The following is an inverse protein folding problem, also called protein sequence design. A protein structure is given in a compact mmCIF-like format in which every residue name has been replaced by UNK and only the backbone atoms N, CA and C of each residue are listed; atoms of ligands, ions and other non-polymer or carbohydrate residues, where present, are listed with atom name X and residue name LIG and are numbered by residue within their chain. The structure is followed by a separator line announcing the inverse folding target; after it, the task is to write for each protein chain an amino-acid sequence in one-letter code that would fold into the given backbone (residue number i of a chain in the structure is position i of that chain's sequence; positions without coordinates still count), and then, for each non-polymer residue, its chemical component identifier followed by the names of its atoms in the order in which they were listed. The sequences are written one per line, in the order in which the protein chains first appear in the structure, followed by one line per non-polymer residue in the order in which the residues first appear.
data_IF_608337735432
#
_entry.id   IF_608337735432
#
_cell.length_a   1.000
_cell.length_b   1.000
_cell.length_c   1.000
_cell.angle_alpha   90.00
_cell.angle_beta   90.00
_cell.angle_gamma   90.00
#
_symmetry.space_group_name_H-M   'P 1'
#
loop_
_entity.id
_entity.type
_entity.pdbx_description
1 polymer ?
#
# COMPACT_ATOMS: atom_id res chain seq x y z
N UNK A 1 -17.91 5.14 -13.81
CA UNK A 1 -17.46 4.54 -12.76
C UNK A 1 -16.47 5.26 -11.69
N UNK A 2 -16.44 5.56 -10.34
CA UNK A 2 -15.64 6.30 -9.60
C UNK A 2 -14.55 6.33 -9.47
N UNK A 3 -13.44 7.10 -9.38
CA UNK A 3 -12.03 6.63 -9.84
C UNK A 3 -11.44 5.39 -8.73
N UNK A 4 -11.96 5.27 -7.77
CA UNK A 4 -11.41 4.47 -6.77
C UNK A 4 -12.10 2.95 -7.19
N UNK A 5 -13.22 3.04 -8.03
CA UNK A 5 -13.85 1.72 -8.34
C UNK A 5 -12.95 1.16 -9.41
N UNK A 6 -12.25 2.32 -10.29
CA UNK A 6 -11.61 1.57 -11.72
C UNK A 6 -10.62 1.64 -10.52
N UNK A 7 -9.81 2.05 -9.98
CA UNK A 7 -7.88 1.42 -9.38
C UNK A 7 -8.49 0.04 -8.65
N UNK A 8 -9.86 -0.34 -7.95
CA UNK A 8 -10.02 -1.73 -7.31
C UNK A 8 -10.36 -2.54 -8.71
N UNK A 9 -10.84 -2.83 -10.14
CA UNK A 9 -11.09 -2.79 -10.86
C UNK A 9 -9.43 -3.52 -11.16
N UNK A 10 -8.50 -2.24 -11.63
CA UNK A 10 -7.44 -2.80 -12.30
C UNK A 10 -5.99 -3.36 -11.22
N UNK A 11 -6.31 -3.18 -9.72
CA UNK A 11 -5.97 -4.40 -8.74
C UNK A 11 -6.24 -5.27 -9.11
N UNK A 12 -7.87 -5.72 -8.91
CA UNK A 12 -8.04 -7.24 -9.21
C UNK A 12 -7.82 -8.07 -10.45
N UNK A 13 -7.36 -7.68 -11.59
CA UNK A 13 -7.21 -7.87 -12.47
C UNK A 13 -5.61 -8.48 -12.76
N UNK A 14 -4.58 -7.14 -12.23
CA UNK A 14 -3.31 -7.49 -12.04
C UNK A 14 -3.58 -8.69 -10.64
N UNK A 15 -3.91 -8.83 -9.55
CA UNK A 15 -3.86 -9.51 -8.87
C UNK A 15 -4.39 -11.06 -9.38
N UNK A 16 -5.58 -11.20 -10.14
CA UNK A 16 -5.73 -12.38 -10.95
C UNK A 16 -4.55 -13.20 -11.48
N UNK A 17 -3.94 -12.33 -12.73
CA UNK A 17 -2.70 -12.65 -13.18
C UNK A 17 -1.56 -13.00 -12.78
N UNK A 18 -1.31 -12.61 -11.49
CA UNK A 18 0.04 -12.54 -10.35
C UNK A 18 -0.59 -14.01 -9.66
N UNK A 19 -2.06 -14.10 -9.36
CA UNK A 19 -2.06 -15.66 -8.38
C UNK A 19 -1.77 -16.50 -9.42
N UNK A 20 -2.44 -16.55 -10.90
CA UNK A 20 -2.52 -17.88 -11.75
C UNK A 20 -0.80 -17.81 -12.00
N UNK A 21 -0.30 -16.75 -12.07
CA UNK A 21 1.32 -16.82 -11.77
C UNK A 21 2.06 -17.73 -10.56
N UNK A 22 1.29 -17.71 -10.10
CA UNK A 22 2.01 -18.02 -8.34
C UNK A 22 3.00 -17.42 -7.72
N UNK A 23 2.24 -15.65 -8.12
CA UNK A 23 3.82 -14.84 -7.79
C UNK A 23 2.45 -13.97 -6.14
N UNK A 24 3.40 -14.12 -5.05
CA UNK A 24 2.69 -13.62 -3.70
C UNK A 24 2.93 -12.08 -3.92
N UNK A 25 1.37 -11.36 -3.60
CA UNK A 25 1.85 -10.05 -3.86
C UNK A 25 0.57 -9.16 -2.70
N UNK A 26 0.85 -7.96 -2.37
CA UNK A 26 -0.55 -7.16 -1.56
C UNK A 26 -0.07 -6.07 -1.88
N UNK A 27 -1.33 -5.35 -2.31
CA UNK A 27 -1.65 -3.81 -2.50
C UNK A 27 -1.52 -3.04 -0.97
N UNK A 28 -0.93 -1.32 -1.81
CA UNK A 28 -1.13 -0.36 -0.59
C UNK A 28 -1.35 1.02 -1.21
N UNK A 29 -1.08 1.86 -0.60
CA UNK A 29 -1.41 3.49 -1.24
C UNK A 29 -2.68 3.65 -0.70
N UNK A 30 -3.33 4.92 -1.16
CA UNK A 30 -4.27 5.90 -0.81
C UNK A 30 -5.87 4.85 -0.82
N UNK A 31 -5.56 3.82 -1.91
CA UNK A 31 -6.68 3.42 -1.84
C UNK A 31 -6.92 2.32 -1.19
N UNK A 32 -6.25 2.23 0.13
CA UNK A 32 -6.24 1.23 0.90
C UNK A 32 -7.03 2.11 1.94
N UNK A 33 -6.92 3.60 2.34
CA UNK A 33 -7.84 4.09 3.09
C UNK A 33 -9.28 4.05 2.38
N UNK A 34 -9.36 4.35 1.32
CA UNK A 34 -10.61 4.28 0.87
C UNK A 34 -11.70 2.98 0.54
N UNK A 35 -10.54 1.41 0.85
CA UNK A 35 -11.03 0.06 1.15
C UNK A 35 -11.54 0.48 2.74
N UNK A 36 -10.52 1.21 3.86
CA UNK A 36 -11.25 1.23 4.87
C UNK A 36 -12.27 2.31 4.86
N UNK A 37 -12.96 2.67 4.37
CA UNK A 37 -13.76 3.80 4.53
C UNK A 37 -13.90 5.29 4.58
N UNK A 38 -12.59 6.01 4.55
CA UNK A 38 -12.00 6.91 4.09
C UNK A 38 -12.78 7.42 3.27
N UNK A 39 -13.28 9.14 3.11
CA UNK A 39 -14.25 9.50 2.59
C UNK A 39 -13.06 10.74 1.09
N UNK A 40 -11.46 10.41 1.96
CA UNK A 40 -10.85 11.47 1.13
C UNK A 40 -10.45 10.24 -0.46
N UNK A 41 -9.90 10.82 -1.66
CA UNK A 41 -9.82 10.42 -2.71
C UNK A 41 -8.31 9.70 -2.67
N UNK A 42 -8.38 8.77 -3.71
CA UNK A 42 -7.27 8.00 -3.85
C UNK A 42 -6.41 8.29 -5.06
N UNK A 43 -5.27 8.74 -5.31
CA UNK A 43 -4.40 9.04 -6.19
C UNK A 43 -3.48 7.51 -7.44
N UNK A 44 -3.25 7.18 -5.49
CA UNK A 44 -2.18 5.67 -5.98
C UNK A 44 -2.66 5.03 -5.74
N UNK A 45 -2.28 3.61 -5.89
CA UNK A 45 -1.47 2.41 -5.60
C UNK A 45 -0.61 2.08 -6.31
N UNK A 46 -0.35 0.32 -4.99
CA UNK A 46 0.84 0.23 -4.79
C UNK A 46 0.61 -1.42 -4.75
N UNK A 47 1.87 -2.03 -5.73
CA UNK A 47 1.48 -3.70 -5.70
C UNK A 47 2.91 -4.01 -5.05
N UNK A 48 2.85 -4.74 -4.13
CA UNK A 48 4.38 -5.38 -3.52
C UNK A 48 4.12 -6.66 -3.92
N UNK A 49 5.58 -7.16 -4.52
CA UNK A 49 5.70 -8.41 -5.13
C UNK A 49 6.50 -9.45 -4.62
N UNK A 50 6.55 -10.62 -4.07
CA UNK A 50 7.81 -11.41 -4.11
C UNK A 50 8.66 -11.77 -5.69
N UNK A 51 9.56 -12.26 -5.32
CA UNK A 51 10.34 -12.67 -6.76
C UNK A 51 10.76 -11.67 -7.86
N UNK A 52 10.44 -10.53 -7.65
CA UNK A 52 10.84 -9.43 -8.61
C UNK A 52 10.24 -9.42 -10.03
N UNK A 53 10.77 -8.18 -10.67
CA UNK A 53 9.89 -7.85 -11.67
C UNK A 53 9.78 -8.52 -13.14
N UNK A 54 10.38 -9.63 -13.10
CA UNK A 54 10.65 -10.54 -13.86
C UNK A 54 9.41 -11.17 -14.35
N UNK A 55 8.92 -11.89 -13.10
CA UNK A 55 7.48 -12.83 -12.77
C UNK A 55 6.44 -11.83 -13.29
N UNK A 56 6.54 -11.01 -12.91
CA UNK A 56 5.73 -9.66 -13.35
C UNK A 56 4.92 -9.51 -14.57
N UNK A 57 6.02 -9.55 -15.46
CA UNK A 57 5.97 -8.90 -16.52
C UNK A 57 5.50 -10.13 -17.53
N UNK A 58 6.31 -11.34 -17.25
CA UNK A 58 5.85 -12.96 -17.61
C UNK A 58 4.33 -13.16 -17.62
N UNK A 59 3.76 -12.86 -16.35
CA UNK A 59 2.46 -13.17 -16.08
C UNK A 59 1.66 -12.00 -17.29
N UNK A 60 1.57 -10.90 -17.29
CA UNK A 60 0.78 -10.12 -18.04
C UNK A 60 1.61 -9.51 -19.37
N UNK A 61 2.36 -10.71 -19.75
CA UNK A 61 2.77 -10.71 -21.56
C UNK A 61 1.35 -10.88 -22.30
N UNK A 62 0.70 -11.84 -22.05
CA UNK A 62 -0.75 -12.16 -22.76
C UNK A 62 -1.84 -11.07 -22.54
N UNK A 63 -1.83 -10.07 -21.50
CA UNK A 63 -2.82 -9.64 -21.28
C UNK A 63 -3.07 -7.97 -22.00
N UNK A 64 -4.24 -8.41 -22.91
CA UNK A 64 -4.54 -6.75 -23.64
C UNK A 64 -4.53 -5.76 -23.30
N UNK A 65 -5.56 -5.81 -22.15
CA UNK A 65 -5.89 -4.70 -21.29
C UNK A 65 -5.22 -3.99 -20.65
N UNK A 66 -4.18 -4.86 -20.30
CA UNK A 66 -2.86 -4.16 -19.02
C UNK A 66 -1.40 -4.67 -19.78
N UNK A 67 -1.12 -3.53 -19.14
CA UNK A 67 0.76 -3.42 -20.14
C UNK A 67 1.70 -3.40 -18.95
N UNK A 68 2.79 -3.89 -19.08
CA UNK A 68 3.77 -3.36 -18.49
C UNK A 68 5.17 -2.72 -18.96
N UNK A 69 5.43 -1.69 -17.89
CA UNK A 69 6.60 -0.72 -18.67
C UNK A 69 7.19 -0.32 -17.59
N UNK A 70 8.78 -0.34 -17.79
CA UNK A 70 9.75 0.20 -16.64
C UNK A 70 10.09 1.49 -16.95
N UNK A 71 9.94 2.06 -16.17
CA UNK A 71 10.57 3.36 -15.76
C UNK A 71 12.30 3.70 -15.95
N UNK A 72 12.93 4.17 -16.83
CA UNK A 72 14.14 3.75 -17.32
C UNK A 72 14.49 5.30 -16.58
N UNK A 73 13.89 5.78 -15.56
CA UNK A 73 14.35 6.89 -14.32
C UNK A 73 14.96 6.32 -13.51
N UNK A 74 13.73 6.04 -13.01
CA UNK A 74 13.50 5.04 -11.43
C UNK A 74 14.00 3.53 -11.24
N UNK A 75 13.98 2.78 -12.40
CA UNK A 75 13.84 1.51 -12.42
C UNK A 75 13.22 1.08 -12.02
N UNK A 76 11.67 1.65 -12.11
CA UNK A 76 10.62 1.32 -11.51
C UNK A 76 9.61 0.24 -12.26
N UNK A 77 9.11 -0.49 -11.81
CA UNK A 77 7.76 -1.10 -13.10
C UNK A 77 6.64 -0.64 -12.35
N UNK A 78 5.80 -0.08 -13.71
CA UNK A 78 4.50 -0.11 -13.72
C UNK A 78 3.68 -1.39 -14.33
N UNK A 79 2.68 -1.51 -13.86
CA UNK A 79 1.17 -2.40 -14.51
C UNK A 79 -0.08 -0.76 -15.13
N UNK A 80 0.32 -0.56 -16.49
CA UNK A 80 -0.81 0.38 -16.59
C UNK A 80 -2.40 -0.60 -17.08
N UNK A 81 -3.77 -0.32 -16.69
CA UNK A 81 -4.42 -0.51 -17.13
C UNK A 81 -5.21 0.42 -17.98
N UNK A 82 -5.49 0.26 -19.14
CA UNK A 82 -6.14 0.81 -20.40
C UNK A 82 -7.36 1.01 -20.65
N UNK A 83 -8.25 0.10 -20.13
CA UNK A 83 -9.76 0.13 -20.12
C UNK A 83 -10.35 1.62 -19.82
N UNK A 84 -10.23 2.45 -18.37
CA UNK A 84 -10.85 3.60 -17.77
C UNK A 84 -9.81 4.63 -18.58
N UNK A 85 -10.27 5.91 -19.07
CA UNK A 85 -9.30 7.47 -19.17
C UNK A 85 -10.28 8.19 -17.83
N UNK A 86 -8.86 9.24 -17.59
CA UNK A 86 -7.47 8.17 -17.58
C UNK A 86 -6.79 6.90 -17.38
N UNK A 87 -5.66 5.98 -17.62
CA UNK A 87 -5.26 5.07 -17.35
C UNK A 87 -4.98 5.08 -15.87
N UNK A 88 -5.41 3.45 -15.34
CA UNK A 88 -5.02 3.56 -13.94
C UNK A 88 -3.15 3.06 -14.28
N UNK A 89 -2.32 3.63 -13.21
CA UNK A 89 -0.77 2.72 -12.97
C UNK A 89 -0.70 2.78 -11.75
N UNK A 90 -0.82 1.35 -11.88
CA UNK A 90 0.30 0.31 -10.53
C UNK A 90 1.53 0.56 -10.35
N UNK A 91 2.21 0.88 -9.62
CA UNK A 91 3.17 0.95 -9.16
C UNK A 91 3.63 -0.17 -8.91
N UNK A 92 4.47 -1.29 -9.42
CA UNK A 92 4.67 -2.57 -8.99
C UNK A 92 6.32 -2.41 -8.07
N UNK A 93 6.40 -3.11 -6.90
CA UNK A 93 7.11 -2.95 -5.75
C UNK A 93 7.62 -4.08 -5.47
N UNK A 94 9.28 -4.61 -5.14
CA UNK A 94 9.79 -5.83 -4.93
C UNK A 94 9.46 -5.88 -2.95
N UNK A 95 9.42 -6.95 -2.84
CA UNK A 95 8.81 -7.30 -1.30
C UNK A 95 10.66 -7.25 -0.27
N UNK A 96 10.86 -7.09 0.44
CA UNK A 96 11.72 -6.59 0.71
C UNK A 96 12.51 -5.24 0.85
N UNK A 97 12.47 -4.62 -0.23
CA UNK A 97 12.64 -3.15 -0.46
C UNK A 97 11.65 -2.60 0.14
N UNK A 98 10.54 -2.83 -0.69
CA UNK A 98 9.23 -2.25 -0.16
C UNK A 98 8.28 -2.95 0.95
N UNK A 99 7.49 -2.73 1.83
CA UNK A 99 6.80 -4.13 2.77
C UNK A 99 7.65 -5.40 2.82
N UNK A 100 7.06 -6.13 3.47
CA UNK A 100 7.64 -7.30 4.23
C UNK A 100 8.85 -8.10 3.27
N UNK A 101 9.79 -8.41 3.38
CA UNK A 101 10.28 -9.52 2.76
C UNK A 101 9.73 -10.56 2.39
N UNK A 102 8.67 -11.50 2.71
CA UNK A 102 7.98 -12.40 2.58
C UNK A 102 6.58 -12.06 2.90
N UNK A 103 5.38 -12.02 2.23
CA UNK A 103 4.52 -11.98 1.80
C UNK A 103 3.28 -13.02 2.63
N UNK A 104 2.50 -12.94 3.38
CA UNK A 104 2.12 -13.94 4.04
C UNK A 104 0.94 -13.61 5.14
N UNK A 105 0.07 -14.60 5.47
CA UNK A 105 -1.21 -14.08 6.49
C UNK A 105 -0.75 -13.37 7.44
N UNK A 106 0.31 -13.38 8.11
CA UNK A 106 0.73 -12.01 9.02
C UNK A 106 1.02 -10.59 8.95
N UNK A 107 1.12 -10.46 7.52
CA UNK A 107 1.12 -9.17 7.11
C UNK A 107 0.39 -8.62 5.95
N UNK A 108 -0.32 -9.72 5.53
CA UNK A 108 -1.67 -9.08 4.32
C UNK A 108 -2.63 -9.25 5.05
N UNK A 109 -3.66 -8.43 4.46
CA UNK A 109 -5.27 -8.31 5.02
C UNK A 109 -5.83 -8.92 4.02
N UNK A 110 -6.95 -8.79 3.85
CA UNK A 110 -7.90 -9.22 2.75
C UNK A 110 -9.01 -8.01 2.86
N UNK A 111 -8.85 -7.34 2.09
CA UNK A 111 -10.13 -6.24 1.46
C UNK A 111 -10.50 -5.94 0.12
N UNK A 112 -11.93 -6.36 0.40
CA UNK A 112 -12.78 -6.59 -1.12
C UNK A 112 -11.99 -7.50 -1.60
N UNK A 113 -12.15 -8.96 -1.29
CA UNK A 113 -11.18 -10.01 -2.20
C UNK A 113 -9.65 -9.92 -2.58
N UNK A 114 -9.18 -8.74 -2.33
CA UNK A 114 -7.33 -8.54 -2.53
C UNK A 114 -7.10 -8.53 -1.38
N UNK A 115 -6.09 -9.08 -1.88
CA UNK A 115 -4.44 -9.14 -0.55
C UNK A 115 -3.93 -7.95 -0.58
N UNK A 116 -4.25 -6.88 0.52
CA UNK A 116 -3.60 -5.49 0.73
C UNK A 116 -2.57 -5.77 2.20
N UNK A 117 -1.63 -4.93 1.96
CA UNK A 117 -0.64 -5.15 3.29
C UNK A 117 -1.10 -4.65 4.46
N UNK A 118 -1.35 -5.70 5.84
CA UNK A 118 -1.56 -5.55 6.84
C UNK A 118 -1.65 -3.54 7.41
N UNK A 119 -2.31 -3.53 8.40
CA UNK A 119 -2.56 -2.20 9.28
C UNK A 119 -0.89 -1.51 9.19
N UNK A 120 -0.28 -2.55 10.18
CA UNK A 120 1.04 -2.12 10.66
C UNK A 120 1.97 -2.46 9.50
N UNK A 121 1.92 -3.21 8.44
CA UNK A 121 2.98 -2.89 7.00
C UNK A 121 2.62 -1.80 6.13
N UNK A 122 1.30 -1.34 5.97
CA UNK A 122 0.74 0.14 5.30
C UNK A 122 0.98 0.95 6.21
N UNK A 123 1.29 1.31 7.30
CA UNK A 123 1.71 2.62 8.17
C UNK A 123 3.05 2.62 7.82
N UNK A 124 4.06 1.03 8.19
CA UNK A 124 5.38 1.67 7.90
C UNK A 124 5.91 1.77 6.67
N UNK A 125 5.06 1.48 5.39
CA UNK A 125 5.31 2.02 4.33
C UNK A 125 5.13 3.26 3.78
N UNK A 126 3.90 3.69 4.28
CA UNK A 126 3.61 5.27 4.29
C UNK A 126 4.66 6.17 5.37
N UNK A 127 4.79 5.58 5.91
CA UNK A 127 5.87 5.78 7.20
C UNK A 127 7.12 6.52 6.43
N UNK A 128 7.87 5.17 5.39
CA UNK A 128 8.79 5.10 4.98
C UNK A 128 8.80 6.27 3.43
N UNK A 129 7.61 6.44 2.50
CA UNK A 129 7.52 7.68 1.79
C UNK A 129 7.25 8.77 2.57
N UNK A 130 6.31 8.89 3.42
CA UNK A 130 6.30 10.24 4.19
C UNK A 130 8.00 10.56 4.73
N UNK A 131 8.63 9.98 4.92
CA UNK A 131 10.19 10.18 5.34
C UNK A 131 11.20 10.88 4.35
N UNK A 132 10.82 10.07 3.24
CA UNK A 132 11.51 10.08 1.88
C UNK A 132 10.84 12.01 1.49
N UNK A 133 9.75 11.94 1.60
CA UNK A 133 9.40 12.99 0.28
C UNK A 133 8.44 14.04 1.13
N UNK A 134 7.82 13.69 2.24
CA UNK A 134 7.14 15.13 3.18
C UNK A 134 5.77 15.01 2.71
N UNK A 135 5.31 14.25 1.95
CA UNK A 135 4.13 14.26 1.84
C UNK A 135 2.75 14.36 2.14
N UNK A 136 2.20 15.01 2.00
CA UNK A 136 0.47 15.40 3.18
C UNK A 136 -0.27 14.74 3.09
N UNK A 137 -0.57 14.26 1.93
CA UNK A 137 -1.21 12.55 1.69
C UNK A 137 -0.98 11.42 2.00
N UNK A 138 0.53 11.20 2.22
CA UNK A 138 0.83 10.30 3.22
C UNK A 138 0.60 10.14 4.48
N UNK A 139 1.00 11.57 4.85
CA UNK A 139 0.81 12.03 6.78
C UNK A 139 -1.13 12.13 6.97
N UNK A 140 -1.85 12.36 5.59
CA UNK A 140 -3.18 12.26 6.23
C UNK A 140 -3.84 10.97 6.25
N UNK A 141 -2.96 9.68 5.07
CA UNK A 141 -2.94 8.65 5.30
C UNK A 141 -2.99 7.68 6.74
N UNK A 142 -1.62 8.26 7.20
CA UNK A 142 -0.84 7.24 8.50
C UNK A 142 -2.06 7.83 9.52
N UNK A 143 -2.28 9.15 10.02
CA UNK A 143 -3.37 9.20 10.44
C UNK A 143 -4.48 9.13 10.65
N UNK A 144 -5.38 9.00 9.47
CA UNK A 144 -6.79 7.78 9.11
C UNK A 144 -6.39 6.50 9.79
N UNK A 145 -5.66 5.95 9.27
CA UNK A 145 -5.02 4.58 9.46
C UNK A 145 -4.93 4.42 11.07
N UNK A 146 -4.41 5.08 11.52
CA UNK A 146 -3.91 4.93 12.57
C UNK A 146 -4.72 5.80 13.75
N UNK A 147 -5.53 6.37 13.52
CA UNK A 147 -6.79 7.13 14.28
C UNK A 147 -7.63 5.95 14.44
N UNK A 148 -8.39 5.55 13.53
CA UNK A 148 -9.29 4.73 13.24
C UNK A 148 -8.95 2.75 13.87
N UNK A 149 -7.34 2.64 13.51
CA UNK A 149 -7.32 1.44 13.23
C UNK A 149 -6.15 1.02 14.43
N UNK A 150 -6.46 1.71 15.23
CA UNK A 150 -5.08 2.18 16.54
C UNK A 150 -4.92 0.12 17.01
N UNK A 151 -6.29 -0.44 17.00
CA UNK A 151 -6.24 -1.48 17.73
C UNK A 151 -5.77 -2.79 17.18
N UNK A 152 -5.41 -2.67 15.68
CA UNK A 152 -4.65 -3.77 14.68
C UNK A 152 -3.57 -3.36 14.57
N UNK A 153 -2.88 -2.09 15.24
CA UNK A 153 -1.68 -2.20 15.14
C UNK A 153 -0.67 -3.13 15.86
N UNK A 154 0.13 -3.66 15.41
CA UNK A 154 1.12 -4.36 16.29
C UNK A 154 2.71 -3.20 16.09
N UNK A 155 2.92 -2.87 17.38
CA UNK A 155 3.87 -1.85 17.64
C UNK A 155 5.04 -2.55 17.39
N UNK A 156 5.61 -3.62 17.47
CA UNK A 156 7.13 -3.70 16.72
C UNK A 156 7.36 -4.13 15.40
N UNK A 157 6.56 -3.49 14.59
CA UNK A 157 6.67 -3.59 13.58
C UNK A 157 6.75 -2.07 12.90
N UNK A 158 6.53 -0.83 13.48
CA UNK A 158 6.57 0.51 13.80
C UNK A 158 7.95 0.58 13.87
N UNK A 159 8.37 1.81 13.14
CA UNK A 159 9.53 2.01 13.54
C UNK A 159 9.52 3.63 14.56
N UNK A 160 9.90 2.95 15.91
CA UNK A 160 9.46 3.86 16.69
C UNK A 160 10.05 5.16 16.77
N UNK A 161 11.70 5.81 16.81
CA UNK A 161 12.20 6.97 16.21
C UNK A 161 11.60 8.00 15.44
N UNK A 162 10.75 7.30 14.39
CA UNK A 162 10.76 8.15 12.97
C UNK A 162 8.95 8.30 13.56
N UNK A 163 8.17 7.36 14.43
CA UNK A 163 6.65 7.42 14.59
C UNK A 163 6.69 8.89 15.48
N UNK A 164 7.75 8.60 16.75
CA UNK A 164 7.87 9.75 17.57
C UNK A 164 7.98 11.24 17.06
N UNK A 165 8.83 11.35 15.84
CA UNK A 165 8.86 12.26 15.13
C UNK A 165 7.85 12.69 13.87
N UNK A 166 7.01 12.03 13.94
CA UNK A 166 5.49 12.30 12.95
C UNK A 166 5.00 12.73 14.09
N UNK A 167 4.52 11.90 15.27
CA UNK A 167 3.43 12.66 16.01
C UNK A 167 3.91 13.97 16.65
N UNK A 168 5.29 14.24 16.70
CA UNK A 168 5.65 15.53 16.98
C UNK A 168 5.13 16.72 16.39
N UNK A 169 5.15 16.06 14.59
CA UNK A 169 4.88 17.15 13.95
C UNK A 169 2.87 17.32 13.64
N UNK A 170 2.48 16.27 13.70
CA UNK A 170 1.23 15.98 13.67
C UNK A 170 0.74 15.60 14.96
N UNK A 171 0.60 16.70 15.90
CA UNK A 171 0.26 16.49 18.30
C UNK A 171 -1.50 16.71 17.77
N UNK A 172 -1.93 16.71 16.74
CA UNK A 172 -3.69 16.10 17.31
C UNK A 172 -3.87 14.91 17.25
N UNK A 173 -4.63 14.10 16.39
CA UNK A 173 -5.25 12.67 16.35
C UNK A 173 -3.89 11.88 16.08
N UNK A 174 -2.60 12.41 15.45
CA UNK A 174 -1.52 11.19 15.28
C UNK A 174 -1.27 10.70 16.41
N UNK A 175 -0.91 12.18 17.44
CA UNK A 175 -0.43 11.59 18.97
C UNK A 175 -1.21 10.68 19.77
N UNK A 176 -2.97 11.05 19.96
CA UNK A 176 -3.64 10.36 20.77
C UNK A 176 -4.01 8.84 20.30
N UNK A 177 -3.70 8.60 18.73
CA UNK A 177 -3.35 7.81 18.65
C UNK A 177 -2.82 6.88 18.50
N UNK A 178 -1.59 6.84 18.14
CA UNK A 178 0.12 6.56 18.84
C UNK A 178 -0.30 6.40 20.14
N UNK A 179 -0.86 7.22 21.71
CA UNK A 179 -0.27 6.96 22.87
C UNK A 179 -2.17 5.65 23.24
N UNK A 180 -2.71 5.34 22.36
CA UNK A 180 -3.42 4.62 22.41
C UNK A 180 -2.74 3.35 21.87
N UNK A 181 -2.30 3.56 21.14
CA UNK A 181 -1.18 2.22 20.64
C UNK A 181 -0.37 1.87 21.51
N UNK A 182 0.34 2.77 22.49
CA UNK A 182 1.57 2.27 23.01
C UNK A 182 1.23 1.83 24.21
N UNK A 183 -0.17 2.41 25.14
CA UNK A 183 -0.85 1.88 26.38
C UNK A 183 -1.08 0.51 26.10
N UNK A 184 -1.53 -0.12 25.00
CA UNK A 184 -1.73 -1.34 24.86
C UNK A 184 -1.02 -2.25 25.23
N UNK A 185 0.60 -1.73 24.99
CA UNK A 185 1.76 -2.66 25.25
C UNK A 185 2.43 -1.98 26.07
N UNK A 186 2.01 -1.32 27.34
CA UNK A 186 2.40 -0.74 28.76
C UNK A 186 3.36 0.16 28.49
N UNK A 187 3.65 1.03 27.51
CA UNK A 187 4.12 2.12 26.80
C UNK A 187 3.86 3.52 26.97
#
# INVERSE_FOLDING_TARGET
MPRAQQMFEAASILSAFLSEAGIPHAFYGGITCVALGSQQDAEEIYCVVEGGFKGVRNALQNCEIMTCSTSSWSGRLYATYHDPIPPIEIEILKAGETGPKRINGSNVMMLNRLPFLSISEFIRAKMNSWLAHGSEGDAADIIFVLSQYAQAVDINRIPEPEMERFVKLYPGEARQAWATVRSRYGL
#
